data_IF_738615555377
#
_entry.id   IF_738615555377
#
_cell.length_a   1.000
_cell.length_b   1.000
_cell.length_c   1.000
_cell.angle_alpha   90.00
_cell.angle_beta   90.00
_cell.angle_gamma   90.00
#
_symmetry.space_group_name_H-M   'P 1'
#
loop_
_entity.id
_entity.type
_entity.pdbx_description
1 polymer ?
#
# COMPACT_ATOMS: atom_id res chain seq x y z
N UNK A 1 15.20 -14.14 4.38
CA UNK A 1 15.00 -13.42 3.43
C UNK A 1 14.87 -12.05 3.91
N UNK A 2 15.62 -11.29 3.58
CA UNK A 2 15.26 -10.00 4.46
C UNK A 2 13.63 -9.83 4.28
N UNK A 3 12.69 -9.36 5.15
CA UNK A 3 11.29 -8.51 4.75
C UNK A 3 11.49 -7.13 4.95
N UNK A 4 10.96 -6.97 3.81
CA UNK A 4 10.72 -5.20 3.61
C UNK A 4 9.92 -4.56 3.96
N UNK A 5 10.38 -3.68 5.61
CA UNK A 5 9.68 -2.96 5.92
C UNK A 5 9.64 -1.50 5.21
N UNK A 6 8.01 -1.44 5.44
CA UNK A 6 7.07 -0.27 4.30
C UNK A 6 6.13 0.62 4.56
N UNK A 7 6.10 2.36 4.28
CA UNK A 7 4.92 2.72 4.48
C UNK A 7 4.11 2.96 3.26
N UNK A 8 2.86 2.19 3.81
CA UNK A 8 2.01 2.34 2.67
C UNK A 8 1.48 4.24 2.71
N UNK A 9 1.06 4.74 1.96
CA UNK A 9 0.60 6.49 1.75
C UNK A 9 -0.42 6.31 1.53
N UNK A 10 -1.67 7.44 2.41
CA UNK A 10 -3.12 7.06 2.37
C UNK A 10 -3.25 7.02 0.78
N UNK A 11 -2.84 7.72 -0.25
CA UNK A 11 -3.21 6.90 -1.51
C UNK A 11 -3.09 5.65 -2.68
N UNK A 12 -2.24 4.78 -1.79
CA UNK A 12 -2.67 3.58 -2.08
C UNK A 12 -3.30 3.16 -1.59
N UNK A 13 -3.88 3.41 -0.29
CA UNK A 13 -5.13 2.55 0.25
C UNK A 13 -6.16 2.98 0.11
N UNK A 14 -6.76 4.02 -0.54
CA UNK A 14 -7.57 4.35 -1.31
C UNK A 14 -8.87 3.68 -1.84
N UNK A 15 -8.29 3.16 -2.89
CA UNK A 15 -8.74 2.15 -3.45
C UNK A 15 -9.10 0.44 -3.04
N UNK A 16 -10.22 0.35 -2.75
CA UNK A 16 -10.70 -0.72 -2.02
C UNK A 16 -10.11 -1.98 -2.80
N UNK A 17 -10.20 -2.07 -3.97
CA UNK A 17 -9.24 -3.50 -4.57
C UNK A 17 -8.07 -3.08 -4.04
N UNK A 18 -7.42 -2.05 -4.49
CA UNK A 18 -5.72 -2.08 -4.12
C UNK A 18 -5.31 -2.05 -2.88
N UNK A 19 -6.16 -1.42 -2.03
CA UNK A 19 -6.02 -1.97 -0.45
C UNK A 19 -6.02 -3.25 -0.11
N UNK A 20 -7.00 -3.78 -0.77
CA UNK A 20 -6.65 -5.31 -0.16
C UNK A 20 -5.99 -6.30 -0.49
N UNK A 21 -5.31 -6.05 -2.04
CA UNK A 21 -4.30 -6.41 -2.57
C UNK A 21 -2.90 -6.45 -1.44
N UNK A 22 -3.09 -5.09 -1.26
CA UNK A 22 -1.08 -4.75 -0.43
C UNK A 22 -1.88 -4.96 1.00
N UNK A 23 -2.37 -4.92 1.64
CA UNK A 23 -3.18 -5.80 3.42
C UNK A 23 -3.15 -7.27 2.91
N UNK A 24 -3.08 -7.66 1.94
CA UNK A 24 -3.28 -9.13 1.55
C UNK A 24 -1.55 -9.49 1.56
N UNK A 25 -0.81 -8.59 1.01
CA UNK A 25 0.54 -8.60 0.90
C UNK A 25 1.08 -9.11 1.65
N UNK A 26 0.93 -7.94 2.87
CA UNK A 26 1.16 -7.39 4.46
C UNK A 26 1.28 -8.52 5.31
N UNK A 27 0.10 -9.74 5.11
CA UNK A 27 -0.10 -10.84 5.52
C UNK A 27 0.97 -12.10 5.49
N UNK A 28 1.74 -11.77 4.57
CA UNK A 28 2.90 -12.57 4.13
C UNK A 28 4.08 -12.39 5.08
N UNK A 29 5.29 -13.35 4.80
CA UNK A 29 6.73 -13.09 5.35
C UNK A 29 7.63 -12.21 4.80
N UNK A 30 7.22 -11.30 3.53
CA UNK A 30 7.84 -10.86 2.52
C UNK A 30 7.54 -9.24 3.10
N UNK A 31 6.73 -8.90 3.44
CA UNK A 31 6.89 -7.13 3.56
C UNK A 31 6.09 -7.53 5.22
N UNK A 32 6.56 -5.94 5.42
CA UNK A 32 5.74 -5.58 7.08
C UNK A 32 5.91 -4.22 6.51
N UNK A 33 4.21 -4.24 6.50
CA UNK A 33 3.37 -2.83 6.26
C UNK A 33 3.51 -1.69 7.72
N UNK A 34 3.54 -0.57 7.48
CA UNK A 34 3.61 0.37 8.23
C UNK A 34 2.17 1.34 7.76
N UNK A 35 1.42 1.70 8.43
CA UNK A 35 0.74 3.33 8.61
C UNK A 35 0.31 3.57 9.75
N UNK A 36 0.09 5.02 9.81
CA UNK A 36 -0.58 5.79 11.43
C UNK A 36 -2.15 6.25 11.29
N UNK A 37 -2.64 6.89 12.33
CA UNK A 37 -4.03 6.91 12.61
C UNK A 37 -4.18 8.06 10.63
N UNK A 38 -3.24 8.70 11.31
CA UNK A 38 -3.61 10.12 9.97
C UNK A 38 -3.51 9.74 8.74
N UNK A 39 -2.80 8.80 8.60
CA UNK A 39 -2.64 7.79 7.05
C UNK A 39 -4.00 7.70 6.93
N UNK A 40 -4.82 6.63 7.78
CA UNK A 40 -6.08 6.04 7.88
C UNK A 40 -7.35 7.36 7.90
N UNK A 41 -6.92 8.03 8.40
CA UNK A 41 -8.06 9.48 8.38
C UNK A 41 -8.15 10.05 6.94
N UNK A 42 -7.14 10.36 6.70
CA UNK A 42 -7.06 10.33 5.40
C UNK A 42 -7.61 9.78 4.15
N UNK A 43 -7.14 8.72 3.72
CA UNK A 43 -7.78 7.88 2.56
C UNK A 43 -9.09 7.88 3.37
N UNK A 44 -9.67 7.82 4.85
CA UNK A 44 -11.03 7.69 4.98
C UNK A 44 -11.51 8.64 4.38
N UNK A 45 -11.29 10.26 4.99
CA UNK A 45 -12.01 11.20 4.61
C UNK A 45 -12.21 11.32 2.89
N UNK A 46 -10.93 11.16 2.01
CA UNK A 46 -10.84 11.14 0.63
C UNK A 46 -12.36 9.99 -0.03
N UNK A 47 -11.99 8.55 0.47
CA UNK A 47 -13.55 8.01 0.03
C UNK A 47 -14.58 8.14 -0.03
N UNK A 48 -14.78 8.99 1.59
CA UNK A 48 -15.72 9.56 1.83
C UNK A 48 -16.42 11.03 0.87
N UNK A 49 -15.40 11.82 0.64
CA UNK A 49 -15.80 12.82 0.12
C UNK A 49 -16.08 12.26 -1.54
N UNK A 50 -16.03 11.24 -2.15
CA UNK A 50 -15.88 11.01 -3.30
C UNK A 50 -16.84 9.74 -3.35
N UNK A 51 -17.25 9.16 -2.23
CA UNK A 51 -18.50 7.68 -2.18
C UNK A 51 -19.39 8.39 -1.27
N UNK A 52 -20.33 9.45 -1.63
CA UNK A 52 -21.32 10.08 -0.54
C UNK A 52 -22.37 8.42 0.01
N UNK A 53 -22.19 7.78 -1.05
CA UNK A 53 -23.49 6.26 -0.53
C UNK A 53 -22.37 5.27 0.48
N UNK A 54 -21.10 5.87 0.65
CA UNK A 54 -20.39 4.85 1.92
C UNK A 54 -20.77 5.87 2.79
N UNK A 55 -20.61 5.28 4.30
CA UNK A 55 -20.88 5.43 5.87
C UNK A 55 -19.57 5.19 6.76
N UNK A 56 -19.14 6.28 7.26
CA UNK A 56 -18.34 6.24 8.45
C UNK A 56 -18.04 5.09 8.94
N UNK A 57 -19.11 4.21 9.43
CA UNK A 57 -18.67 3.06 10.09
C UNK A 57 -18.14 1.91 9.49
N UNK A 58 -18.73 1.65 8.11
CA UNK A 58 -17.97 1.05 7.28
C UNK A 58 -16.64 1.33 7.11
N UNK A 59 -16.09 2.68 7.11
CA UNK A 59 -14.86 2.51 6.37
C UNK A 59 -13.95 2.76 8.08
N UNK A 60 -14.73 2.66 9.03
CA UNK A 60 -13.80 2.53 10.19
C UNK A 60 -13.91 1.11 11.02
N UNK A 61 -14.43 0.41 10.56
CA UNK A 61 -14.55 -1.45 10.83
C UNK A 61 -13.59 -1.83 9.60
N UNK A 62 -12.96 -1.21 8.59
CA UNK A 62 -12.12 -1.62 7.63
C UNK A 62 -10.84 -1.14 8.10
N UNK A 63 -10.62 -0.21 8.53
CA UNK A 63 -9.41 0.56 9.41
C UNK A 63 -8.83 -0.48 10.29
N UNK A 64 -10.40 -1.56 11.52
CA UNK A 64 -9.68 -2.22 12.51
C UNK A 64 -9.62 -3.72 11.94
N UNK A 65 -10.30 -3.89 10.57
CA UNK A 65 -9.97 -5.38 10.25
C UNK A 65 -8.40 -5.08 9.71
N UNK A 66 -8.51 -4.07 8.81
CA UNK A 66 -6.62 -3.81 8.66
C UNK A 66 -5.61 -4.07 9.91
N UNK A 67 -6.23 -3.49 10.96
CA UNK A 67 -5.26 -3.23 11.71
C UNK A 67 -4.89 -4.41 12.50
N UNK A 68 -6.16 -5.10 12.69
CA UNK A 68 -6.14 -6.36 13.23
C UNK A 68 -5.52 -7.65 12.58
N UNK A 69 -5.25 -7.34 11.14
CA UNK A 69 -4.29 -8.60 10.67
C UNK A 69 -3.10 -8.45 10.43
N UNK A 70 -2.79 -7.29 10.51
CA UNK A 70 -0.99 -7.28 10.49
C UNK A 70 -0.12 -6.86 12.33
N UNK A 71 0.74 -7.35 12.29
CA UNK A 71 1.11 -7.25 13.57
C UNK A 71 1.99 -5.59 13.62
N UNK A 72 1.91 -5.24 14.27
CA UNK A 72 2.88 -4.04 14.44
C UNK A 72 2.80 -2.94 13.50
N UNK A 73 1.34 -3.02 12.48
CA UNK A 73 1.32 -2.10 11.26
C UNK A 73 1.13 -0.80 11.73
N UNK A 74 0.46 -0.52 12.71
CA UNK A 74 -0.24 1.19 13.56
C UNK A 74 1.64 1.57 14.26
N UNK A 75 2.30 2.93 13.52
CA UNK A 75 3.23 3.25 13.95
C UNK A 75 2.92 4.24 15.00
N UNK A 76 3.50 4.61 16.06
CA UNK A 76 3.12 5.71 16.81
C UNK A 76 4.34 6.88 17.43
N UNK A 77 4.20 7.56 17.80
CA UNK A 77 4.95 8.75 18.56
C UNK A 77 6.45 9.49 17.65
N UNK A 78 5.68 9.35 16.34
CA UNK A 78 6.75 9.68 14.82
C UNK A 78 6.11 11.20 14.95
N UNK A 79 5.48 11.69 15.78
CA UNK A 79 5.03 13.66 15.39
C UNK A 79 5.94 14.29 15.86
N UNK A 80 7.18 14.03 16.93
CA UNK A 80 7.86 15.11 17.04
C UNK A 80 9.18 15.67 15.94
N UNK A 81 9.18 14.17 15.44
CA UNK A 81 10.11 14.39 13.84
C UNK A 81 9.33 15.25 12.89
N UNK A 82 7.86 15.30 12.71
CA UNK A 82 7.32 16.19 11.51
C UNK A 82 8.13 17.38 11.22
N UNK A 83 8.35 18.18 12.42
CA UNK A 83 8.62 19.58 12.95
C UNK A 83 9.74 19.49 11.76
N UNK A 84 10.82 18.71 11.85
CA UNK A 84 12.23 18.98 11.68
C UNK A 84 12.15 18.93 9.78
N UNK A 85 11.02 18.05 9.59
CA UNK A 85 11.18 17.72 7.90
C UNK A 85 11.00 18.45 7.41
N UNK A 86 11.57 18.57 5.87
CA UNK A 86 11.00 19.50 4.98
C UNK A 86 10.56 18.71 3.54
N UNK A 87 9.21 18.97 3.01
CA UNK A 87 8.60 18.04 1.81
C UNK A 87 7.98 19.43 1.04
N UNK A 88 7.95 19.15 -0.37
CA UNK A 88 7.11 19.82 -0.98
C UNK A 88 5.52 20.34 -0.89
N UNK A 89 4.94 18.66 -0.40
CA UNK A 89 3.98 19.20 0.52
C UNK A 89 4.31 18.91 1.81
N UNK A 90 3.91 20.04 3.08
CA UNK A 90 4.43 20.11 4.27
C UNK A 90 2.93 19.13 4.55
N UNK A 91 1.61 18.90 3.98
CA UNK A 91 0.93 17.66 4.32
C UNK A 91 1.48 16.16 4.54
N UNK A 92 2.38 15.80 3.57
CA UNK A 92 3.32 14.32 3.36
C UNK A 92 4.17 13.56 4.37
N UNK A 93 4.50 15.63 5.33
CA UNK A 93 5.40 15.34 6.24
C UNK A 93 5.54 13.95 7.15
N UNK A 94 4.15 13.77 7.72
CA UNK A 94 3.89 12.71 9.17
C UNK A 94 3.78 11.40 8.45
N UNK A 95 4.13 11.01 6.92
CA UNK A 95 4.13 9.64 6.28
C UNK A 95 5.86 9.54 6.12
N UNK A 96 6.67 10.89 6.12
CA UNK A 96 8.08 10.43 5.75
C UNK A 96 8.31 10.32 7.43
N UNK A 97 7.79 11.36 8.38
CA UNK A 97 8.18 10.63 9.73
C UNK A 97 7.66 9.34 10.09
N UNK A 98 6.75 9.24 10.06
CA UNK A 98 6.25 7.37 10.13
C UNK A 98 7.17 6.58 9.38
N UNK A 99 7.45 6.64 8.35
CA UNK A 99 8.67 5.63 7.82
C UNK A 99 10.38 5.97 8.46
N UNK A 100 10.58 7.24 8.82
CA UNK A 100 11.76 7.60 9.65
C UNK A 100 11.40 6.92 11.08
N UNK A 101 10.51 6.98 11.98
CA UNK A 101 10.57 6.38 13.25
C UNK A 101 10.07 4.81 13.17
N UNK A 102 9.73 3.84 12.04
CA UNK A 102 9.51 3.06 11.89
C UNK A 102 10.55 1.79 11.06
N UNK A 103 12.05 3.17 10.83
CA UNK A 103 13.01 2.34 9.89
C UNK A 103 12.42 1.75 8.87
N UNK A 104 11.22 2.58 7.98
CA UNK A 104 10.80 1.82 6.79
C UNK A 104 11.88 1.86 5.62
N UNK A 105 12.13 0.99 5.02
CA UNK A 105 13.17 1.48 3.71
C UNK A 105 12.42 1.93 2.63
N UNK A 106 11.09 2.38 2.44
CA UNK A 106 10.35 2.71 1.34
C UNK A 106 8.93 2.94 1.82
N UNK A 107 8.59 4.30 1.44
CA UNK A 107 7.36 4.44 0.97
C UNK A 107 6.92 4.28 0.19
N UNK A 108 5.74 3.71 0.34
CA UNK A 108 4.67 3.56 -1.20
C UNK A 108 3.90 4.30 -1.29
N UNK A 109 4.17 4.88 -2.98
CA UNK A 109 3.04 5.91 -3.14
C UNK A 109 2.92 6.42 -4.55
N UNK A 110 1.68 6.70 -5.46
CA UNK A 110 1.66 6.83 -6.63
C UNK A 110 2.11 8.61 -6.84
N UNK A 111 2.39 9.38 -5.37
CA UNK A 111 2.99 10.73 -5.68
C UNK A 111 4.22 10.42 -5.56
N UNK A 112 5.11 10.12 -6.33
CA UNK A 112 6.63 10.39 -6.42
C UNK A 112 6.77 11.64 -5.80
N UNK A 113 6.26 12.24 -6.48
CA UNK A 113 6.98 14.01 -6.49
C UNK A 113 6.79 14.21 -5.20
N UNK A 114 6.35 14.20 -4.71
CA UNK A 114 5.51 14.89 -2.71
C UNK A 114 7.13 14.55 -2.58
N UNK A 115 8.02 12.90 -2.57
CA UNK A 115 8.57 12.32 -2.04
C UNK A 115 10.39 12.30 -2.87
N UNK A 116 11.05 13.63 -2.72
CA UNK A 116 12.37 13.48 -3.66
C UNK A 116 13.18 13.41 -3.11
N UNK A 117 13.92 12.38 -3.65
CA UNK A 117 14.97 11.60 -3.40
C UNK A 117 15.85 12.55 -2.11
N UNK A 118 16.78 13.60 -2.93
CA UNK A 118 17.09 14.59 -2.16
C UNK A 118 16.59 15.00 -0.43
N UNK A 119 15.23 14.93 -0.12
CA UNK A 119 14.59 14.96 1.14
C UNK A 119 14.35 13.66 1.51
N UNK A 120 14.57 12.64 0.97
CA UNK A 120 14.50 11.22 1.76
C UNK A 120 16.35 10.29 1.99
N UNK A 121 16.88 10.95 1.01
CA UNK A 121 18.49 10.21 1.34
C UNK A 121 18.79 10.39 2.36
N UNK A 122 18.91 11.40 2.97
CA UNK A 122 19.43 11.49 4.57
C UNK A 122 18.90 10.17 5.44
N UNK A 123 17.58 9.74 5.10
CA UNK A 123 17.31 8.86 6.37
C UNK A 123 17.29 7.53 5.52
N UNK A 124 18.17 6.97 4.70
CA UNK A 124 18.17 6.00 3.24
C UNK A 124 16.74 5.32 3.61
N UNK A 125 15.72 6.19 3.22
CA UNK A 125 14.49 5.81 2.73
C UNK A 125 14.10 6.51 0.92
N UNK A 126 13.44 5.24 0.31
CA UNK A 126 13.50 5.19 -0.87
C UNK A 126 11.41 5.20 -1.39
N UNK A 127 11.35 6.01 -2.03
CA UNK A 127 9.54 6.35 -2.48
C UNK A 127 9.61 5.64 -3.52
N UNK A 128 8.31 4.68 -3.74
CA UNK A 128 8.28 4.19 -5.07
C UNK A 128 6.83 3.47 -5.04
N UNK A 129 7.08 3.56 -6.72
CA UNK A 129 5.39 3.67 -6.98
C UNK A 129 4.97 2.36 -6.86
N UNK A 130 3.75 1.94 -6.12
CA UNK A 130 3.02 1.13 -6.17
C UNK A 130 3.23 -0.29 -7.33
N UNK A 131 3.45 0.22 -8.17
CA UNK A 131 3.63 -0.94 -9.58
C UNK A 131 4.78 -2.01 -9.59
N UNK A 132 5.86 -0.46 -9.35
CA UNK A 132 7.28 -0.84 -9.40
C UNK A 132 7.46 -1.92 -8.18
N UNK A 133 7.11 -1.61 -6.84
CA UNK A 133 6.99 -2.50 -5.35
C UNK A 133 6.38 -3.93 -5.67
N UNK A 134 5.60 -4.34 -6.45
CA UNK A 134 4.93 -5.33 -6.94
C UNK A 134 5.84 -6.02 -7.96
N UNK A 135 6.42 -5.14 -8.34
CA UNK A 135 7.44 -6.08 -9.44
C UNK A 135 8.85 -6.31 -8.88
N UNK A 136 9.27 -6.00 -7.89
CA UNK A 136 10.40 -6.22 -7.11
C UNK A 136 9.77 -7.41 -6.02
N UNK A 137 8.73 -7.17 -5.40
CA UNK A 137 8.34 -8.32 -4.96
C UNK A 137 7.81 -9.77 -5.57
N UNK A 138 7.52 -9.43 -6.64
CA UNK A 138 7.83 -10.75 -7.53
C UNK A 138 8.86 -11.42 -8.19
N UNK A 139 9.96 -9.97 -8.58
CA UNK A 139 11.14 -10.80 -8.63
C UNK A 139 11.62 -11.63 -7.42
N UNK A 140 11.36 -10.85 -6.03
CA UNK A 140 11.99 -11.68 -4.75
C UNK A 140 11.29 -13.14 -4.72
N UNK A 141 9.99 -13.03 -4.61
CA UNK A 141 9.08 -14.64 -4.47
C UNK A 141 8.13 -14.25 -5.09
N UNK A 142 7.78 -14.52 -6.06
CA UNK A 142 6.55 -14.41 -7.61
C UNK A 142 5.63 -16.11 -6.61
N UNK A 143 6.27 -16.56 -6.26
CA UNK A 143 5.05 -17.73 -5.48
C UNK A 143 4.10 -17.34 -4.70
N UNK A 144 4.77 -16.32 -3.70
CA UNK A 144 4.00 -15.89 -2.43
C UNK A 144 3.00 -14.62 -2.43
N UNK A 145 3.68 -14.13 -4.30
CA UNK A 145 2.88 -12.91 -4.05
C UNK A 145 1.45 -13.00 -5.47
N UNK A 146 1.79 -14.45 -6.77
CA UNK A 146 0.82 -15.00 -7.10
C UNK A 146 -0.39 -15.46 -6.02
N UNK A 147 0.03 -16.06 -4.96
CA UNK A 147 -0.69 -16.39 -3.34
C UNK A 147 -2.03 -15.40 -3.41
N UNK A 148 -1.55 -14.41 -2.83
CA UNK A 148 -2.05 -13.27 -2.50
C UNK A 148 -2.71 -12.59 -3.52
N UNK A 149 -2.68 -12.43 -4.40
CA UNK A 149 -3.62 -12.27 -5.82
C UNK A 149 -4.60 -12.58 -5.83
N UNK A 150 -4.31 -14.12 -5.88
CA UNK A 150 -5.10 -15.57 -6.63
C UNK A 150 -6.19 -15.47 -4.76
N UNK A 151 -5.74 -15.63 -3.75
CA UNK A 151 -6.67 -15.29 -2.44
C UNK A 151 -7.87 -13.78 -2.71
N UNK A 152 -7.32 -13.24 -3.00
CA UNK A 152 -7.70 -11.78 -3.16
C UNK A 152 -8.90 -12.24 -4.43
N UNK A 153 -8.49 -12.64 -5.66
CA UNK A 153 -9.50 -12.79 -6.65
C UNK A 153 -10.75 -13.67 -5.99
N UNK A 154 -10.18 -14.85 -5.76
CA UNK A 154 -11.52 -15.41 -5.18
C UNK A 154 -12.21 -15.25 -4.21
N UNK A 155 -11.65 -14.02 -3.70
CA UNK A 155 -12.88 -13.51 -2.48
C UNK A 155 -13.82 -12.34 -3.14
N UNK A 156 -13.36 -11.57 -4.11
CA UNK A 156 -14.11 -11.36 -5.19
C UNK A 156 -15.59 -12.15 -5.74
N UNK A 157 -16.49 -12.08 -5.05
CA UNK A 157 -18.32 -12.54 -5.42
C UNK A 157 -19.01 -11.76 -6.11
N UNK A 158 -19.15 -10.50 -5.59
CA UNK A 158 -20.15 -9.66 -6.37
C UNK A 158 -19.33 -8.64 -7.70
N UNK A 159 -19.32 -9.02 -8.73
CA UNK A 159 -19.04 -10.08 -9.32
C UNK A 159 -17.90 -10.97 -9.01
N UNK A 160 -17.82 -12.16 -9.21
CA UNK A 160 -16.79 -12.90 -8.92
C UNK A 160 -15.53 -12.41 -10.35
N UNK A 161 -14.08 -12.96 -10.35
CA UNK A 161 -13.71 -12.20 -11.60
C UNK A 161 -12.76 -13.41 -12.08
N UNK A 162 -12.65 -13.92 -13.40
CA UNK A 162 -12.23 -14.51 -13.75
C UNK A 162 -10.33 -13.78 -13.77
N UNK A 163 -9.19 -14.60 -13.88
CA UNK A 163 -7.96 -14.40 -13.63
C UNK A 163 -7.54 -12.79 -14.88
N UNK A 164 -8.19 -12.69 -15.94
CA UNK A 164 -8.09 -11.67 -17.17
C UNK A 164 -8.88 -10.53 -16.33
N UNK A 165 -9.87 -10.57 -15.55
CA UNK A 165 -10.86 -9.37 -15.92
C UNK A 165 -10.14 -8.55 -14.43
N UNK A 166 -9.52 -9.88 -13.17
CA UNK A 166 -8.68 -9.47 -12.12
C UNK A 166 -7.42 -8.64 -12.58
N UNK A 167 -6.49 -9.12 -13.68
CA UNK A 167 -5.85 -8.09 -13.88
C UNK A 167 -5.73 -7.01 -14.88
N UNK A 168 -6.94 -7.18 -15.92
CA UNK A 168 -7.24 -6.02 -16.43
C UNK A 168 -7.44 -4.94 -14.86
N UNK A 169 -8.09 -5.19 -13.77
CA UNK A 169 -8.45 -4.22 -12.98
C UNK A 169 -7.38 -3.82 -12.29
N UNK A 170 -6.01 -4.65 -12.25
CA UNK A 170 -5.10 -4.22 -11.45
C UNK A 170 -4.18 -2.83 -12.71
N UNK A 171 -4.26 -3.34 -14.23
CA UNK A 171 -4.16 -2.43 -14.66
C UNK A 171 -4.74 -0.65 -14.57
N UNK A 172 -5.84 -1.00 -14.63
CA UNK A 172 -7.02 0.23 -14.12
C UNK A 172 -6.94 1.21 -13.17
N UNK A 173 -6.44 0.28 -11.97
CA UNK A 173 -5.45 1.00 -10.53
C UNK A 173 -3.65 1.20 -10.60
N UNK A 174 -3.28 1.28 -11.82
CA UNK A 174 -2.02 2.01 -12.03
C UNK A 174 -0.95 0.88 -11.87
N UNK A 175 -1.68 -0.45 -12.14
CA UNK A 175 -0.74 -1.71 -11.98
C UNK A 175 -0.43 -2.13 -13.40
N UNK A 176 -0.06 -1.59 -14.52
CA UNK A 176 0.33 -2.29 -15.56
C UNK A 176 1.40 -3.50 -15.75
N UNK A 177 2.33 -3.10 -15.03
CA UNK A 177 3.55 -3.56 -15.63
C UNK A 177 3.60 -4.74 -14.35
N UNK A 178 3.13 -4.73 -12.90
CA UNK A 178 3.06 -5.98 -12.76
C UNK A 178 1.90 -6.70 -12.92
N UNK A 179 0.64 -6.51 -13.83
CA UNK A 179 -0.65 -6.96 -14.13
C UNK A 179 0.11 -8.25 -15.37
N UNK A 180 0.96 -7.32 -16.06
CA UNK A 180 1.63 -7.80 -17.30
C UNK A 180 2.73 -9.41 -16.73
N UNK A 181 3.66 -8.73 -15.43
CA UNK A 181 4.10 -10.18 -15.04
C UNK A 181 3.81 -11.03 -14.37
N UNK A 182 2.55 -10.71 -13.59
CA UNK A 182 1.16 -11.73 -12.89
C UNK A 182 0.62 -12.68 -14.13
N UNK A 183 0.20 -12.17 -15.06
CA UNK A 183 0.00 -13.02 -16.20
C UNK A 183 1.00 -14.25 -16.32
N UNK A 184 2.47 -13.82 -16.64
CA UNK A 184 3.11 -15.08 -17.09
C UNK A 184 3.65 -15.69 -15.92
N UNK A 185 3.30 -15.61 -14.99
CA UNK A 185 4.26 -15.93 -13.86
C UNK A 185 3.05 -16.94 -13.11
N UNK A 186 2.00 -16.50 -12.72
CA UNK A 186 0.54 -16.29 -11.83
C UNK A 186 -0.61 -17.73 -12.60
N UNK A 187 -0.58 -16.81 -14.01
CA UNK A 187 -1.94 -17.60 -14.71
C UNK A 187 -1.20 -18.14 -15.93
N UNK A 188 -0.34 -18.90 -16.38
CA UNK A 188 -0.05 -18.98 -17.28
C UNK A 188 -0.49 -20.64 -17.37
N UNK A 189 -1.75 -21.07 -18.91
CA UNK A 189 -2.15 -22.13 -19.46
C UNK A 189 -1.07 -23.61 -19.36
#
# INVERSE_FOLDING_TARGET
MAILTVVYDANVLYSASLRDLFVELATTDIVEARWTEEIHDEWMRNVLINRPDLRFEQLARTKRLMNASIENCLVQGYETIIQELELPDPGDRHVLAAAIHSRSKFIITFNLRDFPEEALAPYEILAQHPDDFILDLLDLNWQTVCKAAEKQRIRLKNPPKTPDEYLQTLVELGLPLSATRMRELCYRD
#
